data_IF_170742450938
#
_entry.id   IF_170742450938
#
_cell.length_a   1.000
_cell.length_b   1.000
_cell.length_c   1.000
_cell.angle_alpha   90.00
_cell.angle_beta   90.00
_cell.angle_gamma   90.00
#
_symmetry.space_group_name_H-M   'P 1'
#
loop_
_entity.id
_entity.type
_entity.pdbx_description
1 polymer ?
#
# COMPACT_ATOMS: atom_id res chain seq x y z
N UNK A 1 -44.16 -10.72 12.48
CA UNK A 1 -43.72 -11.81 12.79
C UNK A 1 -42.55 -11.50 11.61
N UNK A 2 -41.16 -10.83 11.21
CA UNK A 2 -40.28 -10.49 11.09
C UNK A 2 -39.22 -10.32 11.49
N UNK A 3 -38.52 -10.55 12.20
CA UNK A 3 -37.29 -10.58 13.35
C UNK A 3 -36.41 -12.09 13.68
N UNK A 4 -35.97 -12.57 12.94
CA UNK A 4 -35.33 -13.38 13.20
C UNK A 4 -34.33 -13.89 12.43
N UNK A 5 -33.65 -13.05 11.10
CA UNK A 5 -32.77 -12.93 10.57
C UNK A 5 -31.26 -12.61 10.54
N UNK A 6 -31.33 -11.56 11.66
CA UNK A 6 -30.36 -10.69 11.78
C UNK A 6 -28.93 -11.29 12.54
N UNK A 7 -29.40 -11.79 13.50
CA UNK A 7 -28.69 -12.24 14.66
C UNK A 7 -27.38 -13.68 14.25
N UNK A 8 -28.00 -14.43 13.07
CA UNK A 8 -26.80 -15.70 12.49
C UNK A 8 -25.79 -14.84 11.58
N UNK A 9 -26.27 -13.65 11.45
CA UNK A 9 -24.97 -12.76 10.25
C UNK A 9 -24.16 -12.52 10.92
N UNK A 10 -24.77 -11.54 12.42
CA UNK A 10 -23.42 -10.78 13.23
C UNK A 10 -22.44 -12.09 13.18
N UNK A 11 -22.86 -13.40 14.19
CA UNK A 11 -22.52 -14.24 14.55
C UNK A 11 -21.53 -14.69 13.31
N UNK A 12 -21.99 -15.28 12.46
CA UNK A 12 -20.83 -15.33 11.38
C UNK A 12 -19.75 -14.19 10.99
N UNK A 13 -20.41 -13.13 10.59
CA UNK A 13 -18.90 -12.20 10.60
C UNK A 13 -17.95 -12.12 11.85
N UNK A 14 -18.53 -12.16 13.04
CA UNK A 14 -17.42 -12.10 14.18
C UNK A 14 -16.57 -13.58 13.89
N UNK A 15 -17.34 -15.07 13.53
CA UNK A 15 -16.73 -16.01 13.67
C UNK A 15 -15.33 -16.08 12.98
N UNK A 16 -15.45 -15.19 11.19
CA UNK A 16 -14.78 -15.33 10.19
C UNK A 16 -13.36 -13.57 11.14
N UNK A 17 -13.94 -13.41 11.84
CA UNK A 17 -12.88 -12.24 11.92
C UNK A 17 -12.53 -12.93 13.32
N UNK A 18 -12.46 -13.61 14.42
CA UNK A 18 -12.02 -14.39 15.46
C UNK A 18 -10.73 -15.28 14.92
N UNK A 19 -10.85 -15.96 13.95
CA UNK A 19 -9.97 -16.92 13.34
C UNK A 19 -8.09 -16.61 12.98
N UNK A 20 -7.61 -14.96 12.76
CA UNK A 20 -6.48 -14.69 12.76
C UNK A 20 -6.30 -14.13 14.24
N UNK A 21 -7.03 -14.07 15.54
CA UNK A 21 -6.85 -13.32 16.89
C UNK A 21 -5.97 -14.11 17.64
N UNK A 22 -6.18 -15.19 17.15
CA UNK A 22 -5.25 -16.50 18.46
C UNK A 22 -3.90 -16.79 17.98
N UNK A 23 -3.23 -16.32 17.01
CA UNK A 23 -1.80 -17.05 16.19
C UNK A 23 -1.12 -15.22 16.51
N UNK A 24 -1.27 -14.73 17.96
CA UNK A 24 0.20 -13.80 18.09
C UNK A 24 1.31 -14.87 18.32
N UNK A 25 2.44 -14.95 17.40
CA UNK A 25 3.51 -15.44 17.59
C UNK A 25 4.16 -14.32 18.75
N UNK A 26 4.61 -14.37 19.71
CA UNK A 26 4.88 -13.80 21.18
C UNK A 26 6.36 -13.04 20.26
N UNK A 27 6.10 -11.65 20.10
CA UNK A 27 7.58 -11.10 19.05
C UNK A 27 8.64 -11.63 20.01
N UNK A 28 9.46 -11.99 19.46
CA UNK A 28 10.46 -12.79 19.01
C UNK A 28 11.85 -11.97 19.65
N UNK A 29 11.99 -11.74 20.89
CA UNK A 29 12.57 -10.90 21.88
C UNK A 29 14.43 -10.92 21.06
N UNK A 30 14.86 -10.62 21.11
CA UNK A 30 16.03 -10.06 20.31
C UNK A 30 17.24 -11.02 21.38
N UNK A 31 17.25 -12.18 20.59
CA UNK A 31 18.33 -13.16 21.50
C UNK A 31 19.50 -12.44 22.20
N UNK A 32 19.81 -11.90 23.41
CA UNK A 32 21.00 -11.14 24.11
C UNK A 32 22.24 -12.12 23.57
N UNK A 33 23.48 -11.65 23.55
CA UNK A 33 24.47 -12.16 23.22
C UNK A 33 24.92 -13.19 24.37
N UNK A 34 24.86 -14.58 23.74
CA UNK A 34 25.01 -15.63 24.79
C UNK A 34 26.77 -15.64 25.68
N UNK A 35 27.21 -14.53 24.90
CA UNK A 35 28.78 -14.46 25.32
C UNK A 35 29.00 -13.33 24.96
N UNK A 36 29.02 -12.16 25.76
CA UNK A 36 29.74 -11.04 25.53
C UNK A 36 31.29 -10.67 24.53
N UNK A 37 31.48 -11.40 24.23
CA UNK A 37 31.82 -11.68 22.91
C UNK A 37 31.64 -11.99 21.98
N UNK A 38 30.21 -12.88 21.78
CA UNK A 38 29.56 -13.46 20.93
C UNK A 38 29.23 -11.96 19.26
N UNK A 39 29.81 -12.51 18.88
CA UNK A 39 29.42 -11.26 17.74
C UNK A 39 27.80 -11.35 17.66
N UNK A 40 27.18 -10.10 17.22
CA UNK A 40 25.95 -9.41 17.71
C UNK A 40 25.20 -10.46 16.79
N UNK A 41 23.65 -10.16 16.62
CA UNK A 41 22.64 -11.23 15.75
C UNK A 41 22.89 -11.06 14.25
N UNK A 42 23.20 -9.21 14.13
CA UNK A 42 23.65 -8.56 12.49
C UNK A 42 24.95 -9.09 11.93
N UNK A 43 26.04 -9.77 12.95
CA UNK A 43 27.39 -10.43 12.53
C UNK A 43 27.64 -11.18 11.02
N UNK A 44 28.08 -10.99 10.27
CA UNK A 44 28.10 -11.78 9.06
C UNK A 44 28.27 -12.96 9.18
N UNK A 45 27.38 -14.03 9.34
CA UNK A 45 28.04 -15.60 9.44
C UNK A 45 27.96 -15.84 7.71
N UNK A 46 29.33 -15.83 7.10
CA UNK A 46 29.21 -16.37 5.93
C UNK A 46 29.43 -14.91 4.75
N UNK A 47 29.48 -15.52 3.38
CA UNK A 47 29.83 -14.31 2.55
C UNK A 47 28.96 -13.34 2.86
N UNK A 48 29.34 -11.92 2.29
CA UNK A 48 28.74 -10.81 2.28
C UNK A 48 27.93 -10.71 0.69
N UNK A 49 26.96 -9.99 0.50
CA UNK A 49 26.65 -9.25 -0.77
C UNK A 49 27.45 -8.33 -0.92
N UNK A 50 28.35 -7.66 -1.77
CA UNK A 50 29.00 -6.76 -2.38
C UNK A 50 27.98 -5.52 -2.43
N UNK A 51 27.07 -6.17 -3.39
CA UNK A 51 26.02 -5.57 -3.69
C UNK A 51 25.18 -4.47 -2.61
N UNK A 52 25.19 -3.17 -2.69
CA UNK A 52 24.77 -2.23 -1.93
C UNK A 52 23.57 -1.62 -2.66
N UNK A 53 22.29 -2.15 -2.51
CA UNK A 53 21.14 -1.59 -3.43
C UNK A 53 19.72 -1.44 -1.94
N UNK A 54 19.36 -0.39 -2.43
CA UNK A 54 17.68 0.26 -1.79
C UNK A 54 16.66 0.40 -2.88
N UNK A 55 15.53 -0.34 -2.98
CA UNK A 55 14.81 0.13 -4.36
C UNK A 55 13.34 -0.28 -3.25
N UNK A 56 12.92 0.33 -3.98
CA UNK A 56 10.92 0.33 -3.49
C UNK A 56 10.48 0.77 -4.42
N UNK A 57 9.29 -0.11 -4.65
CA UNK A 57 8.12 0.24 -5.66
C UNK A 57 6.80 -0.08 -5.10
N UNK A 58 5.87 1.18 -5.09
CA UNK A 58 4.65 0.58 -4.15
C UNK A 58 3.84 0.91 -5.68
N UNK A 59 2.68 0.76 -5.84
CA UNK A 59 1.23 0.52 -6.19
C UNK A 59 0.48 0.35 -6.18
N UNK A 60 -0.79 1.70 -5.66
CA UNK A 60 -2.42 0.90 -5.68
C UNK A 60 -3.52 2.03 -6.40
N UNK A 61 -4.32 -0.09 -6.53
CA UNK A 61 -5.23 0.74 -7.40
C UNK A 61 -6.34 2.06 -7.05
N UNK A 62 -6.82 1.82 -5.74
CA UNK A 62 -8.30 2.74 -5.46
C UNK A 62 -7.42 3.22 -3.71
N UNK A 63 -7.61 4.01 -3.82
CA UNK A 63 -7.80 4.50 -2.26
C UNK A 63 -9.04 5.27 -1.51
N UNK A 64 -9.76 5.24 -1.24
CA UNK A 64 -11.07 5.80 -0.68
C UNK A 64 -10.77 6.92 0.51
N UNK A 65 -10.21 8.33 0.91
CA UNK A 65 -10.74 8.58 1.79
C UNK A 65 -11.96 9.50 2.25
N UNK A 66 -11.39 9.11 3.68
CA UNK A 66 -13.09 10.47 4.35
C UNK A 66 -12.65 11.09 5.16
N UNK A 67 -13.06 12.36 5.38
CA UNK A 67 -11.91 13.40 5.72
C UNK A 67 -10.87 13.21 5.64
N UNK A 68 -10.04 13.56 4.57
CA UNK A 68 -8.78 13.54 4.19
C UNK A 68 -8.29 15.01 5.01
N UNK A 69 -6.94 14.85 5.33
CA UNK A 69 -5.91 16.00 6.42
C UNK A 69 -7.17 16.59 7.59
N UNK A 70 -7.87 15.50 7.63
CA UNK A 70 -8.96 15.73 9.43
C UNK A 70 -8.28 15.73 10.65
N UNK A 71 -7.69 14.72 10.70
CA UNK A 71 -6.99 14.13 12.17
C UNK A 71 -5.40 14.42 11.87
N UNK A 72 -4.79 14.58 13.05
CA UNK A 72 -3.45 14.29 13.05
C UNK A 72 -2.81 13.50 13.12
N UNK A 73 -1.50 13.32 12.41
CA UNK A 73 -0.41 12.63 12.34
C UNK A 73 -0.11 11.58 13.90
N UNK A 74 -0.27 10.53 13.94
CA UNK A 74 0.29 9.86 15.24
C UNK A 74 1.27 9.79 14.87
N UNK A 75 2.71 10.11 15.97
CA UNK A 75 3.69 9.63 15.72
C UNK A 75 4.42 9.33 16.72
N UNK A 76 5.27 8.21 17.16
CA UNK A 76 6.03 7.76 18.31
C UNK A 76 6.89 9.08 18.79
N UNK A 77 7.18 10.28 17.89
CA UNK A 77 7.82 10.99 18.47
C UNK A 77 7.46 12.34 18.89
N UNK A 78 7.04 12.48 20.47
CA UNK A 78 6.26 13.64 21.13
C UNK A 78 6.47 15.14 20.17
N UNK A 79 5.31 15.67 20.13
CA UNK A 79 4.58 16.99 19.47
C UNK A 79 5.42 17.09 17.50
N UNK A 80 5.40 16.25 17.65
CA UNK A 80 6.09 15.66 15.94
C UNK A 80 4.57 15.92 14.77
N UNK A 81 3.38 15.09 16.04
CA UNK A 81 2.28 14.69 15.37
C UNK A 81 1.51 15.86 14.27
N UNK A 82 1.79 17.23 14.85
CA UNK A 82 1.38 18.38 14.13
C UNK A 82 2.21 18.89 12.63
N UNK A 83 3.59 18.67 12.88
CA UNK A 83 4.42 19.09 12.16
C UNK A 83 4.05 18.02 10.34
N UNK A 84 3.71 16.49 10.52
CA UNK A 84 3.51 16.04 9.74
C UNK A 84 1.91 16.17 8.88
N UNK A 85 2.24 15.56 7.70
CA UNK A 85 0.72 16.13 6.80
C UNK A 85 -0.17 15.38 7.46
N UNK A 86 -1.77 15.89 7.70
CA UNK A 86 -2.35 15.44 8.72
C UNK A 86 -3.09 14.46 7.46
N UNK A 87 -3.83 12.98 8.86
CA UNK A 87 -4.26 11.99 8.15
C UNK A 87 -5.78 11.83 7.87
N UNK A 88 -6.49 10.99 6.60
CA UNK A 88 -7.47 11.12 6.93
C UNK A 88 -8.13 10.38 7.67
N UNK A 89 -9.41 10.66 8.21
CA UNK A 89 -10.22 9.72 9.53
C UNK A 89 -10.07 8.49 9.31
N UNK A 90 -10.32 8.00 7.88
CA UNK A 90 -10.18 6.23 7.54
C UNK A 90 -10.08 6.58 5.84
N UNK A 91 -9.43 4.96 5.68
CA UNK A 91 -8.82 5.66 4.41
C UNK A 91 -9.01 3.87 4.25
N UNK A 92 -9.61 3.28 3.17
CA UNK A 92 -9.78 2.15 2.59
C UNK A 92 -8.91 2.14 0.85
N UNK A 93 -7.92 1.14 0.71
CA UNK A 93 -7.44 0.71 -0.01
C UNK A 93 -7.49 -0.79 -0.80
N UNK A 94 -7.57 -0.88 -2.06
CA UNK A 94 -7.75 -1.75 -2.64
C UNK A 94 -6.76 -1.63 -3.69
N UNK A 95 -6.23 -3.27 -4.12
CA UNK A 95 -5.24 -3.46 -5.03
C UNK A 95 -3.61 -3.16 -5.06
N UNK A 96 -3.03 -3.18 -3.70
CA UNK A 96 -1.62 -2.86 -3.47
C UNK A 96 -0.81 -3.56 -3.78
N UNK A 97 -0.20 -3.46 -4.81
CA UNK A 97 1.34 -4.00 -5.21
C UNK A 97 2.62 -3.64 -4.34
N UNK A 98 3.56 -4.38 -3.77
CA UNK A 98 4.78 -3.66 -3.48
C UNK A 98 5.83 -4.83 -3.78
N UNK A 99 7.18 -4.21 -3.72
CA UNK A 99 8.54 -4.44 -4.18
C UNK A 99 9.45 -3.63 -3.66
N UNK A 100 10.26 -4.57 -2.33
CA UNK A 100 10.78 -3.77 -2.07
C UNK A 100 12.19 -4.70 -1.97
N UNK A 101 13.55 -3.88 -1.93
CA UNK A 101 14.73 -4.57 -2.07
C UNK A 101 15.73 -3.80 -0.90
N UNK A 102 16.34 -4.41 -0.10
CA UNK A 102 17.09 -3.37 1.29
C UNK A 102 18.33 -4.42 1.43
N UNK A 103 19.22 -4.75 0.73
CA UNK A 103 20.40 -5.34 0.45
C UNK A 103 20.80 -4.79 2.43
N UNK A 104 20.46 -3.65 3.03
CA UNK A 104 21.24 -3.23 4.25
C UNK A 104 20.26 -3.67 5.69
N UNK A 105 19.17 -4.17 5.24
CA UNK A 105 18.18 -4.94 5.86
C UNK A 105 18.84 -5.75 7.17
N UNK A 106 18.66 -5.28 8.34
CA UNK A 106 18.70 -6.14 9.03
C UNK A 106 19.06 -7.89 9.38
N UNK A 107 17.54 -8.05 9.11
CA UNK A 107 17.33 -9.49 9.05
C UNK A 107 17.77 -9.97 7.35
N UNK A 108 17.85 -11.06 7.05
CA UNK A 108 18.14 -11.41 6.00
C UNK A 108 16.64 -11.54 5.51
N UNK A 109 15.95 -12.19 5.88
CA UNK A 109 14.40 -12.17 5.22
C UNK A 109 13.99 -10.88 4.24
N UNK A 110 14.20 -9.93 5.42
CA UNK A 110 14.08 -7.89 4.82
C UNK A 110 14.85 -7.78 3.89
N UNK A 111 15.56 -8.79 3.61
CA UNK A 111 16.76 -8.02 1.92
C UNK A 111 16.04 -8.08 1.31
N UNK A 112 15.23 -8.88 0.60
CA UNK A 112 14.18 -8.41 -0.27
C UNK A 112 12.63 -9.29 0.09
N UNK A 113 11.75 -7.98 0.05
CA UNK A 113 9.75 -8.45 0.52
C UNK A 113 9.43 -8.05 -0.67
N UNK A 114 8.21 -9.05 -1.31
CA UNK A 114 7.34 -8.87 -1.79
C UNK A 114 5.89 -8.55 -1.78
N UNK A 115 4.77 -7.96 -1.39
CA UNK A 115 3.57 -7.67 -1.10
C UNK A 115 2.73 -7.52 -2.31
N UNK A 116 1.38 -8.62 -1.97
CA UNK A 116 -0.10 -8.18 -2.89
C UNK A 116 -0.94 -8.24 -2.08
N UNK A 117 -1.22 -7.16 -1.50
CA UNK A 117 -2.91 -6.95 -1.25
C UNK A 117 -4.10 -6.20 -2.08
N UNK A 118 -4.99 -7.37 -1.53
CA UNK A 118 -6.08 -6.89 -2.04
C UNK A 118 -7.03 -5.94 -1.82
N UNK A 119 -6.93 -5.80 -0.72
CA UNK A 119 -7.55 -5.31 0.40
C UNK A 119 -7.20 -4.66 1.25
N UNK A 120 -7.08 -3.00 1.62
CA UNK A 120 -6.83 -2.63 3.31
C UNK A 120 -7.49 -1.47 3.81
N UNK A 121 -7.48 -1.28 4.69
CA UNK A 121 -8.16 -0.25 5.30
C UNK A 121 -7.32 0.22 6.71
N UNK A 122 -7.01 1.61 6.91
CA UNK A 122 -6.37 2.69 8.03
C UNK A 122 -8.01 3.66 8.80
N UNK A 123 -7.45 3.35 9.83
CA UNK A 123 -8.26 4.50 11.27
C UNK A 123 -7.46 5.16 11.19
N UNK A 124 -7.27 6.63 11.30
CA UNK A 124 -6.53 7.28 11.52
C UNK A 124 -4.86 6.96 11.31
N UNK A 125 -4.87 6.46 10.40
CA UNK A 125 -3.46 6.27 10.01
C UNK A 125 -3.35 4.71 10.14
N UNK A 126 -3.86 4.42 11.04
CA UNK A 126 -3.28 2.79 11.29
C UNK A 126 -3.68 1.72 10.45
N UNK A 127 -3.35 0.84 9.97
CA UNK A 127 -3.44 -0.62 9.05
C UNK A 127 -3.30 -1.67 9.31
N UNK A 128 -4.41 -2.57 10.00
CA UNK A 128 -3.95 -3.80 10.48
C UNK A 128 -3.76 -4.56 8.80
N UNK A 129 -2.86 -6.19 9.38
CA UNK A 129 -2.46 -7.13 7.76
C UNK A 129 -4.36 -7.44 7.69
N UNK A 130 -4.46 -7.72 6.51
CA UNK A 130 -5.90 -8.01 5.53
C UNK A 130 -5.74 -9.32 5.28
N UNK A 131 -6.76 -10.44 5.32
CA UNK A 131 -6.99 -11.59 4.89
C UNK A 131 -6.57 -11.52 3.02
N UNK A 132 -5.99 -12.51 3.20
CA UNK A 132 -5.67 -13.01 1.25
C UNK A 132 -4.36 -11.94 1.00
N UNK A 133 -3.81 -11.37 1.69
CA UNK A 133 -2.34 -10.68 1.39
C UNK A 133 -1.63 -11.51 1.34
N UNK A 134 -0.63 -11.73 -0.29
CA UNK A 134 0.47 -12.21 -0.40
C UNK A 134 1.91 -11.84 0.33
N UNK A 135 2.67 -12.27 1.02
CA UNK A 135 3.88 -12.23 0.99
C UNK A 135 4.87 -13.06 0.75
N UNK A 136 6.12 -12.34 0.25
CA UNK A 136 7.36 -13.28 -0.47
C UNK A 136 8.46 -12.62 0.48
N UNK A 137 9.23 -13.35 0.39
CA UNK A 137 10.60 -13.16 0.99
C UNK A 137 11.79 -13.83 0.93
N UNK A 138 13.02 -13.19 0.20
CA UNK A 138 14.10 -13.77 -0.52
C UNK A 138 14.85 -15.21 0.02
N UNK A 139 15.05 -15.02 1.36
CA UNK A 139 15.75 -15.64 1.96
C UNK A 139 14.68 -17.28 2.85
N UNK A 140 14.86 -18.16 1.96
CA UNK A 140 15.77 -18.83 0.82
C UNK A 140 15.22 -18.52 -0.21
N UNK A 141 15.44 -18.57 -1.33
CA UNK A 141 15.22 -17.86 -2.51
C UNK A 141 14.05 -18.65 -3.63
N UNK A 142 13.10 -18.21 -4.14
CA UNK A 142 12.24 -18.02 -4.77
C UNK A 142 12.01 -18.86 -5.85
N UNK A 143 12.49 -20.41 -6.73
CA UNK A 143 12.38 -20.03 -8.11
C UNK A 143 11.01 -19.67 -8.78
N UNK A 144 9.73 -19.99 -8.46
CA UNK A 144 8.53 -19.63 -8.66
C UNK A 144 7.95 -18.90 -7.87
N UNK A 145 7.11 -17.54 -8.43
CA UNK A 145 6.23 -16.54 -8.09
C UNK A 145 5.20 -17.20 -6.96
N UNK A 146 4.59 -16.75 -6.16
CA UNK A 146 3.47 -16.86 -5.48
C UNK A 146 2.55 -16.38 -5.81
N UNK A 147 1.21 -17.07 -6.28
CA UNK A 147 0.33 -16.49 -6.93
C UNK A 147 -0.72 -16.81 -5.77
N UNK A 148 -2.62 -15.75 -5.66
CA UNK A 148 -3.13 -16.43 -4.86
C UNK A 148 -4.25 -15.55 -4.89
N UNK A 149 -5.56 -15.79 -4.69
CA UNK A 149 -6.61 -14.56 -4.76
C UNK A 149 -7.53 -15.05 -3.84
N UNK A 150 -8.55 -13.50 -3.61
CA UNK A 150 -9.91 -14.12 -2.92
C UNK A 150 -11.03 -14.04 -3.47
N UNK A 151 -11.93 -14.88 -3.68
CA UNK A 151 -13.07 -14.37 -4.12
C UNK A 151 -13.70 -13.68 -2.71
N UNK A 152 -14.00 -12.18 -3.20
CA UNK A 152 -14.81 -11.82 -2.52
C UNK A 152 -16.50 -11.55 -2.12
N UNK A 153 -16.94 -12.18 -1.20
CA UNK A 153 -18.28 -12.39 -1.40
C UNK A 153 -18.62 -10.92 -1.84
N UNK A 154 -20.34 -10.96 -2.37
CA UNK A 154 -21.12 -9.95 -2.57
C UNK A 154 -21.30 -9.12 -1.93
N UNK A 155 -21.23 -7.93 -1.30
CA UNK A 155 -22.43 -7.76 -0.44
C UNK A 155 -23.61 -6.54 -0.89
N UNK A 156 -24.44 -6.30 -0.24
CA UNK A 156 -25.31 -5.05 -0.68
C UNK A 156 -24.59 -3.51 -0.88
N UNK A 157 -23.47 -3.05 -0.22
CA UNK A 157 -22.51 -2.02 -0.42
C UNK A 157 -22.05 -1.73 -1.49
N UNK A 158 -21.28 -3.20 -1.78
CA UNK A 158 -20.03 -3.43 -3.08
C UNK A 158 -20.32 -4.95 -3.41
N UNK A 159 -20.01 -4.67 -4.88
CA UNK A 159 -19.61 -5.80 -5.63
C UNK A 159 -18.51 -5.75 -6.22
N UNK A 160 -17.59 -6.82 -5.56
CA UNK A 160 -16.15 -7.05 -6.00
C UNK A 160 -16.16 -8.36 -6.87
N UNK A 161 -15.48 -8.04 -7.58
CA UNK A 161 -15.45 -9.61 -8.54
C UNK A 161 -14.48 -10.32 -8.44
N UNK A 162 -13.19 -11.03 -9.20
CA UNK A 162 -11.91 -11.65 -8.26
C UNK A 162 -10.75 -10.62 -8.31
N UNK A 163 -10.66 -10.64 -7.37
CA UNK A 163 -9.15 -10.18 -6.46
C UNK A 163 -7.81 -11.19 -6.87
N UNK A 164 -6.80 -10.73 -7.89
CA UNK A 164 -5.86 -12.13 -7.53
C UNK A 164 -4.18 -11.23 -7.83
N UNK A 165 -3.37 -11.82 -6.87
CA UNK A 165 -2.10 -11.34 -6.58
C UNK A 165 -0.96 -11.97 -7.27
N UNK A 166 0.15 -11.67 -7.13
CA UNK A 166 1.18 -12.37 -7.56
C UNK A 166 2.57 -11.93 -6.67
N UNK A 167 3.51 -12.14 -6.27
CA UNK A 167 4.58 -12.01 -5.66
C UNK A 167 5.76 -12.88 -5.97
N UNK A 168 6.93 -12.31 -6.36
CA UNK A 168 8.02 -12.79 -6.45
C UNK A 168 9.48 -12.33 -5.90
N UNK A 169 10.00 -12.85 -5.04
CA UNK A 169 10.83 -12.51 -4.24
C UNK A 169 12.23 -13.25 -4.35
N UNK A 170 13.15 -12.99 -5.18
CA UNK A 170 14.24 -13.56 -5.03
C UNK A 170 15.87 -13.15 -4.67
N UNK A 171 16.86 -14.18 -4.22
CA UNK A 171 17.90 -13.56 -3.73
C UNK A 171 19.09 -15.33 -4.24
N UNK A 172 19.80 -14.57 -4.54
CA UNK A 172 21.49 -15.46 -5.22
C UNK A 172 22.37 -15.18 -3.95
N UNK A 173 22.92 -16.64 -3.43
CA UNK A 173 24.05 -16.41 -2.63
C UNK A 173 25.00 -16.01 -2.80
N UNK A 174 25.36 -16.43 -4.37
CA UNK A 174 26.77 -15.96 -4.58
C UNK A 174 26.42 -14.47 -5.50
N UNK A 175 25.40 -14.29 -6.29
CA UNK A 175 25.43 -12.75 -7.17
C UNK A 175 24.23 -11.72 -6.15
N UNK A 176 24.27 -12.32 -5.10
CA UNK A 176 23.23 -11.19 -4.21
C UNK A 176 21.74 -10.75 -5.19
N UNK A 177 21.39 -9.70 -5.00
CA UNK A 177 20.13 -9.14 -5.54
C UNK A 177 20.43 -8.89 -7.10
N UNK A 178 21.61 -9.52 -7.98
CA UNK A 178 21.96 -8.84 -9.03
C UNK A 178 21.77 -10.35 -9.91
N UNK A 179 20.67 -10.94 -9.99
CA UNK A 179 19.44 -11.42 -10.67
C UNK A 179 18.29 -11.00 -10.64
N UNK A 180 17.51 -11.55 -11.80
CA UNK A 180 16.43 -11.48 -12.26
C UNK A 180 15.22 -12.39 -12.55
N UNK A 181 14.10 -12.20 -11.80
CA UNK A 181 13.42 -11.53 -11.59
C UNK A 181 13.86 -11.05 -10.08
N UNK A 182 14.37 -9.60 -9.52
CA UNK A 182 14.79 -9.56 -8.22
C UNK A 182 13.53 -9.35 -6.95
N UNK A 183 12.85 -8.28 -7.25
CA UNK A 183 11.54 -8.26 -6.36
C UNK A 183 10.41 -7.33 -7.42
N UNK A 184 9.26 -8.63 -7.11
CA UNK A 184 7.97 -8.02 -8.20
C UNK A 184 6.86 -8.71 -7.44
N UNK A 185 5.95 -7.50 -7.13
CA UNK A 185 4.66 -7.77 -7.36
C UNK A 185 3.45 -7.28 -8.05
N UNK A 186 2.33 -7.96 -8.09
CA UNK A 186 1.24 -7.82 -8.94
C UNK A 186 0.08 -7.57 -8.30
N UNK A 187 -1.18 -7.18 -8.10
CA UNK A 187 -2.11 -7.28 -8.01
C UNK A 187 -3.20 -6.79 -8.96
N UNK A 188 -4.53 -7.60 -9.53
CA UNK A 188 -5.40 -7.34 -10.24
C UNK A 188 -6.79 -7.53 -10.03
N UNK A 189 -7.54 -6.47 -10.08
CA UNK A 189 -9.11 -6.62 -9.43
C UNK A 189 -9.77 -6.83 -10.70
N UNK A 190 -10.52 -7.49 -11.44
CA UNK A 190 -11.48 -7.74 -12.17
C UNK A 190 -13.19 -7.32 -11.86
N UNK A 191 -13.51 -6.06 -12.14
CA UNK A 191 -14.65 -6.12 -11.85
C UNK A 191 -14.83 -5.25 -10.39
N UNK A 192 -15.04 -3.90 -9.97
CA UNK A 192 -15.34 -3.27 -8.88
C UNK A 192 -16.42 -2.35 -8.69
N UNK A 193 -17.64 -2.24 -8.12
CA UNK A 193 -18.60 -1.63 -7.83
C UNK A 193 -18.82 -1.45 -6.66
N UNK A 194 -18.29 0.17 -5.98
CA UNK A 194 -18.93 0.47 -4.87
C UNK A 194 -19.93 1.87 -4.49
N UNK A 195 -20.63 1.02 -3.45
CA UNK A 195 -21.64 2.00 -2.80
C UNK A 195 -23.37 1.53 -4.24
N UNK A 196 -23.44 0.28 -4.25
CA UNK A 196 -24.40 -0.29 -5.23
C UNK A 196 -25.50 0.17 -4.78
N UNK A 197 -25.85 0.23 -3.51
CA UNK A 197 -27.22 0.57 -2.66
C UNK A 197 -26.99 1.53 -1.88
N UNK A 198 -27.44 2.68 -2.32
CA UNK A 198 -28.34 4.03 -1.25
C UNK A 198 -29.26 3.90 -1.25
N UNK A 199 -29.58 4.57 0.01
CA UNK A 199 -31.40 4.65 0.28
C UNK A 199 -32.02 5.16 -0.83
N UNK A 200 -33.41 4.59 -0.87
CA UNK A 200 -34.25 5.40 -1.83
C UNK A 200 -34.33 6.19 -1.88
N UNK A 201 -34.12 6.84 -0.73
CA UNK A 201 -34.97 8.66 -0.19
C UNK A 201 -33.57 9.37 -0.64
N UNK A 202 -32.40 8.90 -1.63
CA UNK A 202 -31.70 9.90 -2.58
C UNK A 202 -32.06 9.41 -3.89
N UNK A 203 -31.74 10.66 -4.81
CA UNK A 203 -32.58 11.06 -5.85
C UNK A 203 -31.79 10.60 -6.51
N UNK A 204 -30.98 9.35 -7.08
CA UNK A 204 -29.95 8.88 -8.10
C UNK A 204 -30.64 8.06 -8.54
N UNK A 205 -29.88 7.58 -10.27
CA UNK A 205 -30.65 6.65 -10.92
C UNK A 205 -30.06 5.15 -10.22
N UNK A 206 -31.49 4.36 -10.27
CA UNK A 206 -31.30 3.23 -9.32
C UNK A 206 -30.72 2.24 -10.01
N UNK A 207 -29.05 2.17 -10.69
CA UNK A 207 -28.41 1.25 -11.43
C UNK A 207 -26.47 1.91 -11.19
N UNK A 208 -26.68 2.96 -11.11
CA UNK A 208 -25.31 3.40 -10.99
C UNK A 208 -24.60 3.47 -9.37
N UNK A 209 -23.25 2.82 -8.93
CA UNK A 209 -22.51 2.54 -8.32
C UNK A 209 -21.82 4.26 -8.04
N UNK A 210 -21.22 4.29 -7.05
CA UNK A 210 -20.48 5.77 -6.86
C UNK A 210 -19.33 5.71 -7.70
N UNK A 211 -18.99 3.98 -7.78
CA UNK A 211 -18.13 4.51 -8.59
C UNK A 211 -17.61 2.82 -9.47
N UNK A 212 -17.45 2.57 -10.70
CA UNK A 212 -17.55 1.37 -11.34
C UNK A 212 -16.21 1.20 -11.91
N UNK A 213 -15.81 0.12 -11.84
CA UNK A 213 -14.63 -0.07 -12.68
C UNK A 213 -15.40 -1.57 -13.64
N UNK A 214 -15.68 -1.66 -14.80
CA UNK A 214 -16.14 -2.54 -15.50
C UNK A 214 -14.88 -3.97 -15.87
N UNK A 215 -13.18 -3.41 -16.10
CA UNK A 215 -12.99 -3.65 -16.70
C UNK A 215 -11.41 -4.18 -16.10
N UNK A 216 -10.41 -4.86 -16.10
CA UNK A 216 -9.50 -5.22 -15.46
C UNK A 216 -8.73 -4.48 -15.38
N UNK A 217 -8.24 -3.84 -13.87
CA UNK A 217 -7.77 -2.95 -13.52
C UNK A 217 -6.43 -3.45 -13.08
N UNK A 218 -4.76 -3.36 -13.03
CA UNK A 218 -3.86 -4.48 -12.39
C UNK A 218 -2.90 -3.29 -11.97
N UNK A 219 -2.43 -3.30 -10.76
CA UNK A 219 -1.46 -2.77 -10.46
C UNK A 219 0.18 -3.63 -10.12
N UNK A 220 0.91 -3.22 -10.40
CA UNK A 220 2.39 -3.60 -10.60
C UNK A 220 3.58 -2.55 -9.98
N UNK A 221 4.64 -3.50 -9.65
CA UNK A 221 5.58 -2.65 -8.87
C UNK A 221 6.39 -4.03 -8.82
N UNK A 222 7.87 -3.51 -9.55
CA UNK A 222 8.98 -3.84 -9.50
C UNK A 222 9.82 -3.11 -9.56
N UNK A 223 11.21 -3.86 -8.53
CA UNK A 223 12.79 -3.95 -8.12
C UNK A 223 13.43 -4.51 -9.13
N UNK A 224 14.97 -3.64 -9.83
CA UNK A 224 15.50 -4.56 -10.68
C UNK A 224 16.71 -4.13 -10.52
N UNK A 225 17.57 -5.03 -11.06
CA UNK A 225 19.27 -4.30 -11.37
C UNK A 225 19.34 -3.97 -12.34
N UNK A 226 19.78 -2.70 -13.01
CA UNK A 226 19.92 -2.22 -14.46
C UNK A 226 21.25 -2.38 -14.79
N UNK A 227 21.80 -2.47 -16.16
CA UNK A 227 23.17 -1.68 -16.76
C UNK A 227 23.66 -0.43 -16.57
N UNK A 228 24.28 0.17 -15.78
CA UNK A 228 24.58 1.47 -15.56
C UNK A 228 25.64 1.39 -16.72
N UNK A 229 25.32 2.49 -17.92
CA UNK A 229 26.13 3.08 -18.93
C UNK A 229 27.60 2.96 -18.82
N UNK A 230 28.57 2.72 -19.85
CA UNK A 230 29.85 2.73 -19.62
C UNK A 230 30.63 1.91 -17.78
N UNK A 231 29.84 1.19 -17.17
CA UNK A 231 30.24 0.38 -16.33
C UNK A 231 29.98 -1.13 -15.92
N UNK A 232 30.49 -2.04 -15.37
CA UNK A 232 30.68 -3.00 -15.46
C UNK A 232 29.34 -3.31 -13.49
N UNK A 233 29.39 -2.39 -13.32
CA UNK A 233 27.96 -1.87 -12.13
C UNK A 233 26.62 -1.64 -12.21
N UNK A 234 25.93 -2.43 -11.19
CA UNK A 234 24.70 -1.63 -12.18
C UNK A 234 23.79 -0.51 -11.28
N UNK A 235 22.76 -0.33 -12.07
CA UNK A 235 22.00 1.13 -11.55
C UNK A 235 20.62 0.35 -10.21
N UNK A 236 19.77 1.01 -9.25
CA UNK A 236 18.96 0.13 -8.34
C UNK A 236 17.88 0.91 -9.92
N UNK A 237 16.92 0.56 -10.11
CA UNK A 237 15.65 0.61 -10.74
C UNK A 237 14.70 0.30 -10.16
N UNK A 238 13.61 0.99 -9.31
CA UNK A 238 12.64 0.91 -9.16
C UNK A 238 11.35 1.37 -10.12
N UNK A 239 10.31 0.52 -10.26
CA UNK A 239 9.00 0.52 -11.00
C UNK A 239 7.73 0.16 -10.87
N UNK A 240 6.68 1.61 -10.64
CA UNK A 240 5.45 1.17 -10.27
C UNK A 240 5.34 1.78 -11.55
N UNK A 241 3.87 0.67 -11.98
CA UNK A 241 3.04 0.94 -13.23
C UNK A 241 1.60 0.16 -13.01
N UNK A 242 0.81 0.74 -13.41
CA UNK A 242 -1.02 0.28 -13.69
C UNK A 242 -1.23 0.74 -14.69
N UNK A 243 -2.40 -0.69 -15.05
CA UNK A 243 -3.23 -0.92 -15.89
C UNK A 243 -4.30 -0.73 -15.76
N UNK A 244 -5.43 0.18 -16.69
CA UNK A 244 -7.01 0.74 -16.51
C UNK A 244 -6.99 0.74 -17.95
N UNK A 245 -8.19 0.27 -17.82
CA UNK A 245 -9.58 0.67 -19.66
C UNK A 245 -10.21 1.84 -19.25
N UNK A 246 -11.01 1.21 -18.31
CA UNK A 246 -12.19 2.90 -18.27
C UNK A 246 -12.51 2.64 -16.79
N UNK A 247 -13.47 3.88 -16.10
CA UNK A 247 -13.55 4.40 -15.04
C UNK A 247 -15.00 5.06 -15.32
N UNK A 248 -15.99 4.30 -14.52
CA UNK A 248 -17.51 4.78 -14.40
C UNK A 248 -17.41 5.38 -12.83
N UNK A 249 -17.70 7.05 -13.18
CA UNK A 249 -18.81 6.92 -12.02
C UNK A 249 -19.58 7.71 -11.83
N UNK A 250 -20.67 8.35 -10.71
CA UNK A 250 -21.81 8.75 -10.57
C UNK A 250 -22.16 9.49 -11.35
N UNK A 251 -23.60 9.26 -11.89
CA UNK A 251 -23.93 10.35 -12.55
C UNK A 251 -23.78 10.39 -14.48
N UNK A 252 -23.63 8.99 -14.02
CA UNK A 252 -23.27 8.47 -16.09
C UNK A 252 -21.75 9.12 -16.51
N UNK A 253 -20.95 9.54 -15.59
CA UNK A 253 -19.91 9.93 -16.14
C UNK A 253 -18.54 9.11 -16.55
N UNK A 254 -18.03 8.54 -17.33
CA UNK A 254 -17.00 7.61 -17.98
C UNK A 254 -15.77 8.33 -18.24
N UNK A 255 -14.66 7.97 -17.67
CA UNK A 255 -13.28 7.74 -17.96
C UNK A 255 -12.59 6.84 -18.45
N UNK A 256 -12.10 7.30 -19.97
CA UNK A 256 -11.37 6.11 -20.84
C UNK A 256 -9.73 5.97 -20.44
N UNK A 257 -9.35 5.21 -20.28
CA UNK A 257 -7.32 5.50 -19.70
C UNK A 257 -7.03 5.15 -21.31
N UNK A 258 -6.50 6.13 -21.81
CA UNK A 258 -5.74 6.10 -23.33
C UNK A 258 -4.18 6.01 -23.14
N UNK A 259 -3.80 6.22 -21.89
CA UNK A 259 -2.56 5.78 -22.21
C UNK A 259 -2.17 5.36 -19.92
N UNK A 260 -1.74 4.73 -20.10
CA UNK A 260 -1.68 4.51 -18.68
C UNK A 260 -0.29 4.73 -17.64
N UNK A 261 -0.46 5.34 -16.75
CA UNK A 261 0.75 6.12 -15.92
C UNK A 261 2.21 4.96 -15.44
N UNK A 262 2.99 5.17 -15.76
CA UNK A 262 4.17 4.48 -15.52
C UNK A 262 5.07 5.48 -14.42
N UNK A 263 6.00 5.07 -13.33
CA UNK A 263 6.91 6.07 -12.51
C UNK A 263 7.81 5.16 -12.35
N UNK A 264 8.86 5.85 -12.86
CA UNK A 264 10.38 4.94 -12.53
C UNK A 264 11.25 5.44 -11.58
N UNK A 265 12.06 4.92 -10.64
CA UNK A 265 13.05 5.69 -10.47
C UNK A 265 14.20 5.00 -10.90
N UNK A 266 15.54 5.48 -11.11
CA UNK A 266 16.60 4.88 -11.98
C UNK A 266 18.14 5.46 -10.94
N UNK A 267 18.73 5.12 -9.67
CA UNK A 267 19.57 5.83 -9.06
C UNK A 267 20.69 4.67 -9.53
N UNK A 268 21.67 5.82 -9.91
CA UNK A 268 23.22 4.99 -10.01
C UNK A 268 24.03 5.60 -8.99
N UNK A 269 23.81 6.09 -8.05
CA UNK A 269 24.64 6.52 -7.17
C UNK A 269 25.05 8.04 -7.53
N UNK A 270 25.16 8.57 -8.39
CA UNK A 270 25.48 10.07 -8.88
C UNK A 270 24.44 10.74 -9.21
N UNK A 271 24.32 12.01 -8.83
CA UNK A 271 23.06 12.79 -9.05
C UNK A 271 22.91 12.84 -10.85
N UNK A 272 23.68 13.49 -10.87
CA UNK A 272 24.16 13.66 -12.84
C UNK A 272 23.58 12.43 -13.25
N UNK A 273 22.96 11.24 -13.41
CA UNK A 273 23.10 9.84 -14.15
C UNK A 273 22.04 9.20 -13.32
N UNK A 274 21.47 9.59 -12.18
CA UNK A 274 20.15 9.45 -11.29
C UNK A 274 18.82 10.15 -12.08
N UNK A 275 17.68 9.33 -12.12
CA UNK A 275 16.58 10.25 -12.63
C UNK A 275 15.52 9.54 -12.14
N UNK A 276 14.47 10.51 -12.34
CA UNK A 276 13.08 10.08 -12.07
C UNK A 276 12.29 9.79 -13.62
N UNK A 277 11.62 9.17 -13.94
CA UNK A 277 11.32 9.09 -15.26
C UNK A 277 9.41 8.61 -14.79
N UNK A 278 8.39 9.90 -15.47
CA UNK A 278 7.14 9.50 -15.04
C UNK A 278 6.60 9.41 -16.90
N UNK A 279 5.60 8.81 -16.93
CA UNK A 279 4.72 8.80 -18.23
C UNK A 279 3.27 9.72 -17.18
N UNK A 280 3.15 10.82 -17.62
CA UNK A 280 1.58 10.91 -17.28
C UNK A 280 0.70 10.44 -17.58
N UNK A 281 -0.65 10.31 -17.26
CA UNK A 281 -1.43 9.22 -17.66
C UNK A 281 -2.50 10.50 -18.70
N UNK A 282 -3.47 9.82 -19.82
CA UNK A 282 -4.05 10.24 -20.68
C UNK A 282 -5.17 10.19 -20.78
N UNK A 283 -6.12 10.51 -20.29
CA UNK A 283 -7.99 10.39 -19.33
C UNK A 283 -8.58 10.79 -20.30
N UNK A 284 -10.06 10.44 -21.36
CA UNK A 284 -11.09 11.20 -22.07
C UNK A 284 -11.90 10.73 -21.19
N UNK A 285 -12.34 12.05 -20.72
CA UNK A 285 -13.82 11.87 -19.96
C UNK A 285 -14.66 12.23 -20.67
N UNK A 286 -16.02 11.61 -20.31
CA UNK A 286 -17.54 11.77 -21.24
C UNK A 286 -18.62 11.26 -20.23
N UNK A 287 -19.34 12.06 -20.51
CA UNK A 287 -20.97 12.55 -19.07
C UNK A 287 -22.23 11.85 -20.69
N UNK A 288 -22.68 10.81 -20.18
CA UNK A 288 -23.99 10.23 -20.93
C UNK A 288 -23.89 10.40 -22.63
N UNK A 289 -22.55 9.64 -22.92
CA UNK A 289 -21.93 10.12 -24.17
C UNK A 289 -21.55 10.58 -25.09
N UNK A 290 -21.82 11.99 -23.84
CA UNK A 290 -20.76 13.36 -24.75
C UNK A 290 -19.69 13.21 -24.31
N UNK A 291 -18.55 13.70 -25.09
CA UNK A 291 -17.43 14.46 -24.36
C UNK A 291 -17.05 15.61 -23.70
N UNK A 292 -16.60 15.44 -22.48
CA UNK A 292 -16.71 16.67 -22.13
C UNK A 292 -15.16 16.98 -21.67
N UNK A 293 -13.96 16.26 -22.28
CA UNK A 293 -12.63 17.11 -22.50
C UNK A 293 -11.70 15.69 -22.12
N UNK A 294 -10.31 15.93 -22.37
CA UNK A 294 -9.39 15.08 -22.14
C UNK A 294 -8.52 16.22 -20.75
N UNK A 295 -8.01 14.62 -20.17
CA UNK A 295 -6.96 14.86 -18.79
C UNK A 295 -5.54 14.54 -19.39
N UNK A 296 -5.05 15.66 -19.39
CA UNK A 296 -3.45 15.23 -19.89
C UNK A 296 -2.32 16.37 -18.77
N UNK A 297 -1.08 15.90 -19.15
CA UNK A 297 0.15 16.73 -18.48
C UNK A 297 -0.34 18.59 -18.84
N UNK A 298 -0.98 19.00 -20.02
CA UNK A 298 -1.35 20.35 -20.64
C UNK A 298 -2.68 20.80 -19.85
N UNK A 299 -3.52 19.81 -19.40
CA UNK A 299 -4.50 20.06 -18.66
C UNK A 299 -5.02 19.01 -17.76
N UNK A 300 -4.24 18.97 -16.11
CA UNK A 300 -4.74 18.87 -15.31
C UNK A 300 -5.76 18.61 -14.74
N UNK A 301 -6.48 19.46 -14.74
CA UNK A 301 -7.84 19.40 -14.03
C UNK A 301 -9.04 19.62 -14.88
N UNK A 302 -10.41 19.02 -14.74
CA UNK A 302 -11.20 19.14 -15.07
C UNK A 302 -12.55 19.34 -14.23
N UNK A 303 -13.13 20.03 -14.38
CA UNK A 303 -13.97 20.05 -13.62
C UNK A 303 -15.84 19.37 -14.53
N UNK A 304 -16.35 18.28 -13.43
CA UNK A 304 -17.62 18.20 -14.00
C UNK A 304 -18.69 18.28 -13.00
N UNK A 305 -19.90 19.19 -13.75
CA UNK A 305 -21.21 19.33 -12.96
C UNK A 305 -21.97 18.18 -12.87
N UNK A 306 -22.72 17.46 -11.88
CA UNK A 306 -23.50 16.83 -11.72
C UNK A 306 -24.99 17.37 -11.47
N UNK A 307 -26.18 16.68 -11.95
CA UNK A 307 -27.33 16.87 -11.69
C UNK A 307 -28.21 17.30 -10.23
N UNK A 308 -26.68 17.11 -9.40
CA UNK A 308 -27.41 18.05 -8.06
C UNK A 308 -26.04 19.24 -8.06
N UNK A 309 -26.85 19.97 -8.28
CA UNK A 309 -26.23 21.58 -8.38
C UNK A 309 -25.35 21.68 -7.56
N UNK A 310 -24.89 21.28 -6.10
CA UNK A 310 -24.44 21.08 -4.86
C UNK A 310 -23.30 20.28 -4.93
N UNK A 311 -23.39 19.17 -6.04
CA UNK A 311 -22.49 17.97 -6.48
C UNK A 311 -21.14 18.69 -7.32
N UNK A 312 -20.15 19.37 -7.26
CA UNK A 312 -19.07 19.20 -8.06
C UNK A 312 -17.90 17.92 -7.95
N UNK A 313 -18.18 17.51 -9.47
CA UNK A 313 -16.88 16.55 -9.22
C UNK A 313 -15.65 16.97 -9.85
N UNK A 314 -14.05 17.30 -9.12
CA UNK A 314 -12.87 17.58 -9.65
C UNK A 314 -12.21 16.39 -9.64
N UNK A 315 -12.11 16.87 -11.45
CA UNK A 315 -10.79 15.75 -11.49
C UNK A 315 -9.79 16.14 -12.21
N UNK A 316 -8.63 15.62 -11.29
CA UNK A 316 -7.58 16.28 -11.67
C UNK A 316 -6.06 14.83 -11.36
N UNK A 317 -5.33 14.74 -12.66
CA UNK A 317 -4.00 14.20 -12.40
C UNK A 317 -3.03 14.89 -12.30
N UNK A 318 -1.66 13.87 -12.37
CA UNK A 318 0.08 14.47 -11.99
C UNK A 318 0.11 14.97 -11.30
N UNK A 319 0.04 13.91 -10.23
CA UNK A 319 0.57 14.56 -8.92
C UNK A 319 1.85 14.45 -8.51
N UNK A 320 3.01 14.47 -9.53
CA UNK A 320 4.34 13.67 -9.15
C UNK A 320 4.96 14.93 -8.33
N UNK A 321 5.68 14.64 -7.24
CA UNK A 321 6.22 14.79 -5.92
C UNK A 321 8.16 14.01 -6.18
N UNK A 322 8.79 14.75 -6.23
CA UNK A 322 10.43 14.35 -5.90
C UNK A 322 10.94 14.71 -5.06
N UNK A 323 11.91 13.90 -4.74
CA UNK A 323 12.90 13.93 -3.39
C UNK A 323 14.26 13.26 -4.16
N UNK A 324 14.97 14.28 -3.92
CA UNK A 324 16.39 13.93 -4.50
C UNK A 324 17.48 14.15 -3.31
N UNK A 325 18.67 12.91 -3.06
CA UNK A 325 19.75 13.78 -2.16
C UNK A 325 20.78 12.77 -2.18
N UNK A 326 22.09 13.04 -2.08
CA UNK A 326 23.12 12.85 -1.68
C UNK A 326 22.69 12.04 0.04
N UNK A 327 23.13 10.84 0.06
CA UNK A 327 23.37 10.80 1.84
C UNK A 327 24.47 9.77 1.73
N UNK A 328 25.23 9.72 3.04
CA UNK A 328 26.23 8.93 3.85
C UNK A 328 25.78 8.33 5.09
N UNK A 329 25.64 6.71 4.78
CA UNK A 329 25.12 5.99 6.22
C UNK A 329 25.97 5.38 6.41
N UNK A 330 25.39 4.29 7.70
CA UNK A 330 25.86 3.36 8.29
C UNK A 330 25.82 2.13 7.14
N UNK A 331 26.50 2.01 6.11
CA UNK A 331 26.39 0.77 5.25
C UNK A 331 27.25 1.21 3.44
N UNK A 332 26.85 2.36 3.10
CA UNK A 332 27.23 2.72 1.97
C UNK A 332 27.15 4.34 1.77
N UNK A 333 27.23 5.29 0.64
CA UNK A 333 27.13 6.54 0.63
C UNK A 333 26.98 6.29 -1.05
N UNK A 334 26.39 7.38 -1.65
CA UNK A 334 25.69 7.87 -2.47
C UNK A 334 24.34 9.07 -3.15
N UNK A 335 23.73 7.99 -3.64
CA UNK A 335 22.64 9.09 -4.33
C UNK A 335 21.13 8.31 -4.01
N UNK A 336 19.74 8.93 -3.89
CA UNK A 336 19.42 8.58 -3.49
C UNK A 336 18.48 9.54 -4.05
N UNK A 337 16.84 8.79 -4.59
CA UNK A 337 15.47 9.56 -5.32
C UNK A 337 14.36 8.86 -4.69
N UNK A 338 13.65 9.53 -4.63
CA UNK A 338 12.24 8.58 -4.68
C UNK A 338 11.26 9.80 -5.02
N UNK A 339 9.85 9.16 -5.66
CA UNK A 339 8.93 10.21 -6.04
C UNK A 339 7.64 9.59 -6.19
N UNK A 340 6.70 10.18 -5.98
CA UNK A 340 4.77 9.63 -5.83
C UNK A 340 4.46 10.31 -6.95
N UNK A 341 3.39 9.68 -7.37
CA UNK A 341 2.46 10.34 -8.56
C UNK A 341 1.32 9.87 -8.46
N UNK A 342 0.16 10.06 -8.73
CA UNK A 342 -1.31 9.82 -8.70
C UNK A 342 -1.69 9.66 -9.79
N UNK A 343 -2.68 9.13 -10.77
CA UNK A 343 -3.32 9.10 -11.88
C UNK A 343 -4.77 9.98 -11.46
N UNK A 344 -5.49 9.64 -10.98
CA UNK A 344 -6.88 10.59 -10.99
C UNK A 344 -7.01 10.61 -8.73
N UNK A 345 -7.50 11.90 -8.73
CA UNK A 345 -8.16 12.43 -7.81
C UNK A 345 -9.57 12.92 -8.13
N UNK A 346 -10.43 11.90 -7.86
CA UNK A 346 -11.77 12.51 -7.48
C UNK A 346 -12.19 12.94 -6.23
N UNK A 347 -12.81 14.59 -6.29
CA UNK A 347 -13.27 14.76 -5.09
C UNK A 347 -14.85 15.07 -5.15
N UNK A 348 -15.34 14.92 -4.04
CA UNK A 348 -16.83 14.38 -3.60
C UNK A 348 -17.26 15.82 -2.98
N UNK A 349 -17.88 16.67 -3.25
CA UNK A 349 -18.12 17.71 -2.20
C UNK A 349 -17.16 19.00 -1.86
N UNK A 350 -16.19 18.93 -2.92
CA UNK A 350 -14.90 20.56 -2.72
C UNK A 350 -15.57 21.63 -1.87
N UNK A 351 -14.83 21.88 -0.09
CA UNK A 351 -15.51 22.41 0.38
C UNK A 351 -15.00 24.00 0.84
N UNK A 352 -13.85 23.54 -0.31
CA UNK A 352 -13.38 25.38 -0.84
C UNK A 352 -14.39 26.07 -1.95
N UNK A 353 -15.02 25.20 -2.46
CA UNK A 353 -15.95 26.30 -3.20
C UNK A 353 -17.53 26.37 -2.07
N UNK A 354 -17.21 25.46 -1.01
CA UNK A 354 -18.54 25.93 -0.13
C UNK A 354 -18.47 26.96 1.08
N UNK A 355 -17.48 27.75 1.12
CA UNK A 355 -16.99 28.79 2.12
C UNK A 355 -17.70 28.37 3.16
N UNK A 356 -17.66 27.37 3.95
CA UNK A 356 -17.54 27.03 5.50
C UNK A 356 -16.27 27.07 6.05
N UNK A 357 -16.15 27.94 7.01
CA UNK A 357 -14.97 27.50 8.28
C UNK A 357 -14.78 26.45 8.67
N UNK A 358 -13.37 25.91 8.54
CA UNK A 358 -13.30 24.61 9.47
C UNK A 358 -13.60 22.98 8.37
N UNK A 359 -13.68 23.24 7.06
CA UNK A 359 -14.09 21.87 6.77
C UNK A 359 -12.47 21.54 6.09
N UNK A 360 -12.75 19.94 6.08
CA UNK A 360 -11.76 19.12 5.38
C UNK A 360 -12.06 19.40 3.66
N UNK A 361 -10.61 19.22 3.15
CA UNK A 361 -10.56 19.99 1.41
C UNK A 361 -11.77 19.08 0.99
N UNK A 362 -12.19 17.77 1.10
CA UNK A 362 -13.72 17.34 0.66
C UNK A 362 -14.57 16.31 1.58
N UNK A 363 -15.16 16.12 1.57
CA UNK A 363 -16.37 15.50 2.11
C UNK A 363 -15.52 13.64 2.00
N UNK A 364 -15.27 13.46 0.77
CA UNK A 364 -14.72 11.83 0.40
C UNK A 364 -14.19 12.37 -0.75
N UNK A 365 -12.71 11.46 -0.52
CA UNK A 365 -11.91 11.94 -1.94
C UNK A 365 -11.64 10.21 -2.60
N UNK A 366 -11.24 9.92 -3.23
CA UNK A 366 -10.99 8.87 -4.00
C UNK A 366 -9.82 9.25 -4.94
N UNK A 367 -8.89 8.45 -4.54
CA UNK A 367 -7.45 8.29 -5.49
C UNK A 367 -7.61 7.24 -6.04
N UNK A 368 -6.93 7.17 -7.30
CA UNK A 368 -6.82 6.02 -8.22
C UNK A 368 -5.45 5.79 -9.09
N UNK A 369 -4.90 5.02 -9.04
CA UNK A 369 -3.39 4.65 -9.43
C UNK A 369 -2.37 5.53 -8.73
N UNK A 370 -2.20 5.12 -7.05
CA UNK A 370 -1.38 5.54 -6.19
C UNK A 370 0.03 5.20 -6.63
N UNK A 371 1.43 5.43 -7.17
CA UNK A 371 2.51 5.07 -6.96
C UNK A 371 3.80 6.10 -6.13
N UNK A 372 4.12 5.15 -5.77
CA UNK A 372 5.50 5.18 -5.14
C UNK A 372 6.89 4.39 -5.79
N UNK A 373 8.07 4.93 -5.77
CA UNK A 373 8.98 4.17 -6.07
C UNK A 373 10.28 5.18 -5.35
N UNK A 374 11.38 4.56 -4.67
CA UNK A 374 12.50 5.24 -4.04
C UNK A 374 13.67 3.93 -4.81
N UNK A 375 14.51 5.05 -5.09
CA UNK A 375 15.58 3.39 -5.31
C UNK A 375 17.04 4.49 -4.91
N UNK A 376 18.03 3.71 -4.48
CA UNK A 376 19.11 4.40 -3.85
C UNK A 376 20.36 3.31 -3.98
N UNK A 377 21.70 4.05 -4.73
CA UNK A 377 22.57 3.25 -5.09
C UNK A 377 24.00 3.91 -4.76
N UNK A 378 25.16 2.78 -4.05
CA UNK A 378 26.37 3.38 -3.61
C UNK A 378 27.16 4.30 -4.73
N UNK A 379 27.90 5.67 -4.80
CA UNK A 379 28.56 5.92 -5.85
C UNK A 379 29.68 4.57 -6.38
N UNK A 380 29.54 5.26 -8.22
CA UNK A 380 30.11 4.34 -8.80
C UNK A 380 28.96 2.85 -8.97
N UNK A 381 28.11 2.92 -8.55
CA UNK A 381 27.14 1.94 -8.94
C UNK A 381 27.13 0.51 -8.16
N UNK A 382 26.26 -0.29 -7.69
CA UNK A 382 25.95 -1.38 -7.26
C UNK A 382 27.27 -3.19 -7.77
N UNK A 383 27.77 -2.91 -6.86
CA UNK A 383 28.83 -4.02 -7.44
C UNK A 383 28.26 -5.48 -6.86
N UNK A 384 28.03 -6.37 -8.38
CA UNK A 384 27.42 -7.57 -8.13
C UNK A 384 28.50 -8.71 -8.05
N UNK A 385 28.10 -9.27 -6.62
CA UNK A 385 29.64 -10.92 -5.83
C UNK A 385 28.89 -10.89 -4.77
N UNK A 386 29.48 -12.02 -4.17
CA UNK A 386 29.96 -11.87 -2.41
C UNK A 386 31.40 -12.08 -2.09
N UNK A 387 31.64 -11.13 -0.92
CA UNK A 387 33.16 -11.00 -0.10
C UNK A 387 33.22 -12.53 0.22
N UNK A 388 34.10 -13.46 -0.65
CA UNK A 388 34.60 -15.12 0.22
C UNK A 388 34.87 -14.13 1.95
N UNK A 389 34.70 -14.61 2.96
CA UNK A 389 35.25 -14.64 4.42
C UNK A 389 37.23 -15.30 4.29
N UNK A 390 37.80 -14.81 5.11
CA UNK A 390 38.91 -15.18 5.56
C UNK A 390 38.36 -16.68 6.14
N UNK A 391 39.22 -17.67 5.29
CA UNK A 391 38.93 -19.01 5.92
C UNK A 391 39.35 -18.88 7.46
N UNK A 392 38.40 -19.00 8.55
CA UNK A 392 38.95 -19.35 9.79
C UNK A 392 38.10 -20.60 9.98
N UNK A 393 38.51 -21.59 10.33
CA UNK A 393 38.18 -22.79 11.01
C UNK A 393 36.13 -23.50 11.54
N UNK A 394 36.07 -24.65 11.58
CA UNK A 394 35.03 -24.94 11.15
C UNK A 394 34.24 -24.81 12.26
N UNK A 395 32.47 -24.59 12.61
CA UNK A 395 31.73 -24.45 13.70
C UNK A 395 31.46 -25.56 14.57
N UNK A 396 31.85 -25.49 15.65
CA UNK A 396 31.45 -26.49 17.10
C UNK A 396 30.19 -26.66 17.09
N UNK A 397 29.62 -27.77 16.91
CA UNK A 397 28.06 -28.82 16.90
C UNK A 397 26.93 -27.51 17.90
N UNK A 398 25.68 -27.25 17.60
CA UNK A 398 25.03 -26.79 18.30
C UNK A 398 24.30 -27.64 19.52
N UNK A 399 25.45 -27.12 20.72
CA UNK A 399 24.23 -27.44 22.22
C UNK A 399 22.64 -26.89 22.59
N UNK A 400 21.88 -27.68 23.04
CA UNK A 400 20.54 -27.22 23.26
C UNK A 400 20.07 -25.98 23.79
N UNK A 401 19.01 -25.68 22.89
CA UNK A 401 18.10 -24.56 23.42
C UNK A 401 17.99 -24.21 25.00
N UNK A 402 18.48 -22.92 25.49
CA UNK A 402 18.49 -22.38 26.61
C UNK A 402 17.62 -20.96 26.64
N UNK A 403 16.44 -21.00 27.95
CA UNK A 403 15.56 -19.83 27.63
C UNK A 403 15.88 -18.14 27.90
N UNK A 404 15.03 -17.65 27.27
CA UNK A 404 15.68 -16.38 26.96
C UNK A 404 15.91 -15.67 28.14
N UNK A 405 16.63 -14.28 28.28
CA UNK A 405 17.06 -13.08 29.22
C UNK A 405 15.38 -12.44 29.29
N UNK A 406 15.34 -12.27 30.48
CA UNK A 406 14.10 -11.51 31.47
C UNK A 406 13.90 -10.12 31.32
N UNK A 407 14.63 -9.01 30.48
CA UNK A 407 15.09 -7.49 30.66
C UNK A 407 15.91 -7.32 29.08
N UNK A 408 15.35 -7.80 27.85
CA UNK A 408 15.73 -7.11 26.52
C UNK A 408 14.91 -6.30 26.37
N UNK A 409 15.03 -4.58 25.91
CA UNK A 409 14.34 -3.70 25.05
C UNK A 409 13.70 -4.54 23.68
N UNK A 410 12.35 -4.86 23.68
CA UNK A 410 11.86 -4.82 22.24
C UNK A 410 12.29 -4.13 21.23
N UNK A 411 12.53 -4.73 20.08
CA UNK A 411 12.50 -3.96 18.58
C UNK A 411 12.23 -3.12 18.48
N UNK A 412 11.98 -1.97 17.52
CA UNK A 412 11.04 -0.90 17.03
C UNK A 412 10.30 -1.93 16.42
N UNK A 413 8.79 -1.96 16.14
CA UNK A 413 7.93 -2.81 15.57
C UNK A 413 8.09 -2.33 13.82
N UNK A 414 8.97 -3.82 13.49
CA UNK A 414 8.96 -3.79 12.35
C UNK A 414 8.15 -4.53 11.29
N UNK A 415 6.65 -4.25 11.86
CA UNK A 415 5.85 -4.58 11.29
C UNK A 415 4.30 -3.69 12.12
N UNK A 416 3.85 -2.74 11.12
CA UNK A 416 2.23 -1.92 12.01
C UNK A 416 1.44 -3.09 12.32
N UNK A 417 1.66 -4.36 11.66
CA UNK A 417 0.49 -5.49 12.29
C UNK A 417 0.68 -5.88 13.79
N UNK A 418 1.63 -5.39 14.77
CA UNK A 418 1.36 -5.70 15.98
C UNK A 418 0.61 -4.45 16.60
N UNK A 419 0.71 -3.02 15.95
CA UNK A 419 0.23 -1.80 16.97
C UNK A 419 -1.53 -1.86 16.28
N UNK A 420 -1.87 -2.68 15.51
CA UNK A 420 -3.26 -2.70 15.14
C UNK A 420 -4.18 -3.72 15.87
N UNK A 421 -4.14 -4.84 16.92
CA UNK A 421 -4.23 -6.38 17.64
C UNK A 421 -5.46 -4.77 18.61
N UNK A 422 -4.77 -3.94 19.55
CA UNK A 422 -6.03 -3.32 20.41
C UNK A 422 -6.39 -2.49 19.58
N UNK A 423 -6.59 -1.81 18.36
CA UNK A 423 -7.46 -0.93 17.43
C UNK A 423 -8.49 -1.79 17.12
N UNK A 424 -8.00 -2.95 16.96
CA UNK A 424 -8.83 -4.34 16.16
C UNK A 424 -10.08 -4.67 17.22
N UNK A 425 -9.58 -4.67 18.37
CA UNK A 425 -10.36 -4.74 19.84
C UNK A 425 -11.52 -3.93 20.00
N UNK A 426 -10.48 -2.58 19.73
CA UNK A 426 -11.53 -0.99 20.36
C UNK A 426 -12.31 -0.89 19.56
N UNK A 427 -12.04 -1.20 18.25
CA UNK A 427 -13.00 -1.27 16.69
C UNK A 427 -13.81 -1.95 16.84
N UNK A 428 -13.86 -3.24 16.93
CA UNK A 428 -15.30 -4.45 17.49
C UNK A 428 -15.98 -4.00 18.71
N UNK A 429 -14.93 -3.70 19.79
CA UNK A 429 -16.14 -3.49 21.09
C UNK A 429 -16.83 -1.94 21.01
N UNK A 430 -16.28 -0.96 19.99
CA UNK A 430 -17.28 0.40 19.56
C UNK A 430 -18.57 -0.28 18.64
N UNK A 431 -18.20 -1.07 18.09
CA UNK A 431 -19.21 -1.68 17.08
C UNK A 431 -20.52 -2.53 18.31
N UNK A 432 -20.16 -3.16 18.79
CA UNK A 432 -20.86 -3.92 19.39
C UNK A 432 -21.86 -2.89 20.80
N UNK A 433 -21.28 -2.11 21.19
CA UNK A 433 -21.43 -0.68 21.88
C UNK A 433 -22.72 0.16 21.10
N UNK A 434 -22.42 0.12 20.04
CA UNK A 434 -23.28 0.89 18.73
C UNK A 434 -24.35 -0.06 18.59
N UNK A 435 -23.82 -1.04 18.27
CA UNK A 435 -25.22 -2.33 17.47
C UNK A 435 -26.26 -2.78 19.33
N UNK A 436 -25.78 -2.48 20.44
CA UNK A 436 -26.62 -2.49 21.85
C UNK A 436 -27.19 -1.14 21.80
N UNK A 437 -26.87 -0.11 21.53
CA UNK A 437 -27.16 0.96 21.88
C UNK A 437 -28.47 1.38 20.90
N UNK A 438 -27.98 0.61 19.22
CA UNK A 438 -29.48 0.88 18.40
C UNK A 438 -30.37 -0.04 18.96
N UNK A 439 -30.15 -1.05 19.09
CA UNK A 439 -31.25 -2.22 19.72
C UNK A 439 -32.16 -1.45 21.35
N UNK A 440 -31.07 -0.93 21.68
CA UNK A 440 -31.79 -0.50 23.10
C UNK A 440 -32.50 0.57 22.81
N UNK A 441 -32.53 1.47 21.74
CA UNK A 441 -33.78 2.89 21.52
C UNK A 441 -35.21 2.60 21.05
N UNK A 442 -35.93 2.71 21.99
CA UNK A 442 -37.44 2.60 22.01
C UNK A 442 -37.99 3.35 20.86
N UNK A 443 -38.47 2.22 19.98
CA UNK A 443 -39.39 2.77 18.32
C UNK A 443 -39.88 3.55 18.53
N UNK A 444 -40.25 4.71 18.60
CA UNK A 444 -41.44 5.67 18.59
C UNK A 444 -42.59 5.12 17.32
N UNK A 445 -43.64 4.46 18.73
CA UNK A 445 -45.13 3.83 17.60
C UNK A 445 -45.38 5.20 17.20
N UNK A 446 -45.67 5.47 15.53
CA UNK A 446 -46.72 6.05 14.81
C UNK A 446 -47.89 5.97 15.62
N UNK A 447 -48.49 6.94 16.07
CA UNK A 447 -49.84 7.13 15.93
C UNK A 447 -50.62 6.52 14.70
N UNK A 448 -51.14 5.47 14.96
CA UNK A 448 -52.44 5.17 13.82
C UNK A 448 -53.44 6.43 13.68
N UNK A 449 -53.23 7.19 12.26
CA UNK A 449 -54.28 7.88 11.85
C UNK A 449 -54.84 7.17 10.19
#
# INVERSE_FOLDING_TARGET
MRRSFSVPLAGLLLALAAGPALAQPPTTPVPGPRDPNQPPASSPNGPQPLAHAVGDAGTGLTVVRLGPQAVPTNTILPGLGELLPKQSVTELGLGLASAQVNTEAFLATERVVTQANPFGFAVAGRAPQTPGTLVQTAIPDNPQPTTGGLPIPETPLAKLGVLNGSVHARWDEKVGPCISPLATAKTSLAGLQVLSALPAEVPLAPKTGLISIPDTFEASSNVRLVDLPGSKNKAVESTSAMRAVSIELLGGVKIDVVTPPTLTATATGDEKTSKITYTAPVLKVSHNGKELGTLDAAHPVLDVPLLLDVVVLKLQIAGLNEKKAAFTGNGFSGFQLGATARMLDVQLLPTDKLKLPNLPTALAQISLGEQIVRAAAPQGGVVCGSSQPPQTQAPQEPGGAAAPPKKAPPLAHTNAAYQSVPLFWTGAGLLLAGVVLVAALPVRRRPSV
#
